data_IF_846391850674
#
_entry.id   IF_846391850674
#
_cell.length_a   1.000
_cell.length_b   1.000
_cell.length_c   1.000
_cell.angle_alpha   90.00
_cell.angle_beta   90.00
_cell.angle_gamma   90.00
#
_symmetry.space_group_name_H-M   'P 1'
#
loop_
_entity.id
_entity.type
_entity.pdbx_description
1 polymer ?
#
# COMPACT_ATOMS: atom_id res chain seq x y z
N UNK A 1 -2.68 6.14 17.77
CA UNK A 1 -2.49 6.51 16.03
C UNK A 1 -2.74 4.68 15.89
N UNK A 2 -2.70 3.57 16.80
CA UNK A 2 -3.12 2.80 16.72
C UNK A 2 -4.62 1.51 16.77
N UNK A 3 -5.03 2.79 16.62
CA UNK A 3 -6.76 2.70 16.50
C UNK A 3 -7.79 2.76 15.65
N UNK A 4 -6.96 3.38 14.65
CA UNK A 4 -8.01 3.53 13.28
C UNK A 4 -7.16 2.98 11.61
N UNK A 5 -6.05 2.09 12.01
CA UNK A 5 -5.30 1.43 11.29
C UNK A 5 -5.95 0.20 11.16
N UNK A 6 -6.02 -0.50 12.50
CA UNK A 6 -6.64 -1.82 12.58
C UNK A 6 -8.52 -1.98 11.80
N UNK A 7 -8.92 -0.97 12.55
CA UNK A 7 -10.53 -1.02 11.66
C UNK A 7 -10.31 -0.86 9.99
N UNK A 8 -9.41 -0.63 9.48
CA UNK A 8 -9.35 -0.86 8.18
C UNK A 8 -8.05 -1.45 7.46
N UNK A 9 -7.31 -1.96 8.09
CA UNK A 9 -6.80 -3.10 7.57
C UNK A 9 -7.27 -4.55 6.90
N UNK A 10 -8.28 -4.83 6.91
CA UNK A 10 -9.30 -5.51 5.96
C UNK A 10 -10.74 -4.54 5.64
N UNK A 11 -10.50 -3.61 5.90
CA UNK A 11 -12.02 -2.72 5.81
C UNK A 11 -12.72 -2.87 4.36
N UNK A 12 -11.88 -2.92 3.40
CA UNK A 12 -12.32 -3.20 1.99
C UNK A 12 -12.93 -4.43 1.28
N UNK A 13 -13.97 -4.64 0.22
CA UNK A 13 -14.03 -5.78 -0.61
C UNK A 13 -12.94 -6.26 -1.35
N UNK A 14 -12.60 -5.63 -1.96
CA UNK A 14 -11.27 -5.52 -2.69
C UNK A 14 -9.48 -5.14 -2.13
N UNK A 15 -9.06 -6.56 -2.30
CA UNK A 15 -7.45 -6.94 -1.45
C UNK A 15 -6.79 -5.46 -2.13
N UNK A 16 -6.82 -4.85 -3.82
CA UNK A 16 -6.22 -3.61 -4.06
C UNK A 16 -6.42 -2.24 -3.13
N UNK A 17 -8.04 -2.09 -2.42
CA UNK A 17 -8.29 -1.39 -2.28
C UNK A 17 -7.37 -1.15 -0.29
N UNK A 18 -7.54 -2.28 -0.06
CA UNK A 18 -6.94 -2.29 1.36
C UNK A 18 -5.59 -2.14 1.17
N UNK A 19 -4.40 -2.63 -0.10
CA UNK A 19 -3.41 -2.06 -0.25
C UNK A 19 -2.97 -0.47 -0.50
N UNK A 20 -4.19 -0.28 -1.47
CA UNK A 20 -4.07 1.16 -1.61
C UNK A 20 -3.67 1.96 -0.36
N UNK A 21 -4.84 1.51 0.51
CA UNK A 21 -4.90 2.26 1.54
C UNK A 21 -3.73 2.30 2.76
N UNK A 22 -3.03 1.05 2.82
CA UNK A 22 -1.87 1.10 3.47
C UNK A 22 -0.64 2.54 2.77
N UNK A 23 -0.50 2.38 1.50
CA UNK A 23 -0.10 3.16 0.64
C UNK A 23 -0.52 4.45 1.17
N UNK A 24 -1.80 5.08 1.58
CA UNK A 24 -1.96 6.52 1.80
C UNK A 24 -1.49 6.55 2.99
N UNK A 25 -1.88 5.52 3.93
CA UNK A 25 -1.27 5.36 5.14
C UNK A 25 0.18 5.62 5.52
N UNK A 26 1.04 5.20 4.68
CA UNK A 26 2.35 5.56 4.77
C UNK A 26 2.72 6.99 4.21
N UNK A 27 2.28 7.39 2.85
CA UNK A 27 2.22 9.11 2.38
C UNK A 27 1.87 9.38 4.15
N UNK A 28 0.41 10.15 4.65
CA UNK A 28 0.11 10.55 5.60
C UNK A 28 1.05 10.76 6.71
N UNK A 29 1.42 9.10 7.06
CA UNK A 29 2.13 8.69 8.14
C UNK A 29 3.79 9.28 7.54
N UNK A 30 4.11 9.56 6.66
CA UNK A 30 5.80 10.24 6.45
C UNK A 30 6.12 10.99 7.28
N UNK A 31 5.56 11.72 8.59
CA UNK A 31 5.85 12.60 9.59
C UNK A 31 5.70 12.30 10.60
N UNK A 32 5.08 11.26 10.83
CA UNK A 32 4.94 10.26 12.05
C UNK A 32 6.72 9.80 12.55
N UNK A 33 6.30 9.12 13.88
CA UNK A 33 7.82 8.89 14.16
C UNK A 33 8.54 7.49 13.79
N UNK A 34 9.82 7.92 13.59
CA UNK A 34 10.74 6.92 12.68
C UNK A 34 10.17 5.18 12.85
N UNK A 35 9.77 4.65 13.84
CA UNK A 35 9.52 3.51 13.87
C UNK A 35 8.46 3.06 13.12
N UNK A 36 7.10 4.08 13.20
CA UNK A 36 5.93 3.22 12.10
C UNK A 36 6.20 3.39 10.85
N UNK A 37 6.94 4.59 9.99
CA UNK A 37 6.89 4.29 9.42
C UNK A 37 7.83 2.88 8.38
N UNK A 38 8.55 2.45 9.08
CA UNK A 38 9.64 1.10 8.89
C UNK A 38 8.81 -0.20 8.55
N UNK A 39 7.90 0.42 9.75
CA UNK A 39 6.64 -1.12 9.94
C UNK A 39 5.58 -0.93 8.73
N UNK A 40 5.22 0.03 8.61
CA UNK A 40 4.52 0.07 7.57
C UNK A 40 5.06 -0.10 5.97
N UNK A 41 6.00 0.71 6.04
CA UNK A 41 7.07 0.04 4.69
C UNK A 41 7.46 -1.42 4.32
N UNK A 42 7.78 -1.85 5.69
CA UNK A 42 7.45 -3.60 5.74
C UNK A 42 6.58 -4.58 4.98
N UNK A 43 5.53 -3.87 5.82
CA UNK A 43 3.74 -4.47 5.77
C UNK A 43 3.38 -4.16 4.20
N UNK A 44 3.76 -3.15 3.39
CA UNK A 44 3.82 -2.72 2.12
C UNK A 44 4.63 -4.01 1.11
N UNK A 45 5.68 -3.87 1.63
CA UNK A 45 6.56 -4.93 0.93
C UNK A 45 6.02 -5.94 0.96
N UNK A 46 6.15 -6.65 2.25
CA UNK A 46 5.68 -8.13 2.44
C UNK A 46 4.20 -8.41 1.28
N UNK A 47 3.47 -7.80 1.44
CA UNK A 47 2.35 -7.82 0.69
C UNK A 47 2.83 -7.83 -1.01
N UNK A 48 3.26 -6.98 -1.17
CA UNK A 48 3.94 -6.70 -2.91
C UNK A 48 4.61 -8.19 -3.51
N UNK A 49 5.30 -8.70 -2.53
CA UNK A 49 6.10 -10.05 -2.33
C UNK A 49 5.29 -11.35 -2.03
N UNK A 50 4.02 -11.23 -1.84
CA UNK A 50 3.50 -12.72 -1.29
C UNK A 50 2.13 -12.76 -2.22
N UNK A 51 1.23 -11.59 -2.50
CA UNK A 51 0.60 -11.74 -3.12
C UNK A 51 0.64 -11.29 -4.75
N UNK A 52 1.82 -10.84 -4.90
CA UNK A 52 2.29 -9.82 -6.56
C UNK A 52 1.77 -8.82 -7.38
N UNK A 53 2.39 -7.36 -7.00
CA UNK A 53 1.51 -6.49 -7.57
C UNK A 53 0.60 -6.91 -9.13
N UNK A 54 0.69 -7.86 -9.62
CA UNK A 54 0.18 -7.99 -11.00
C UNK A 54 -1.55 -8.84 -10.15
N UNK A 55 -1.02 -9.44 -9.69
CA UNK A 55 -2.26 -10.24 -8.82
C UNK A 55 -3.23 -8.86 -8.30
N UNK A 56 -2.73 -8.39 -7.31
CA UNK A 56 -3.14 -6.50 -6.96
C UNK A 56 -3.89 -6.22 -7.93
N UNK A 57 -3.24 -5.70 -9.26
CA UNK A 57 -3.87 -5.01 -9.98
C UNK A 57 -5.04 -5.97 -11.08
N UNK A 58 -4.76 -6.67 -11.17
CA UNK A 58 -5.47 -7.54 -12.32
C UNK A 58 -7.34 -7.13 -12.69
N UNK A 59 -7.56 -6.57 -11.54
CA UNK A 59 -8.86 -5.97 -11.51
C UNK A 59 -9.28 -4.62 -11.60
N UNK A 60 -8.22 -3.94 -12.06
CA UNK A 60 -8.10 -2.25 -12.18
C UNK A 60 -7.86 -1.78 -13.71
N UNK A 61 -8.55 -1.35 -14.14
CA UNK A 61 -8.30 -0.84 -15.42
C UNK A 61 -6.75 -0.58 -15.97
N UNK A 62 -6.10 -0.47 -17.28
CA UNK A 62 -4.58 -0.55 -17.35
C UNK A 62 -4.09 0.64 -17.29
N UNK A 63 -4.44 1.55 -17.55
CA UNK A 63 -4.56 2.88 -17.42
C UNK A 63 -3.85 3.48 -15.57
N UNK A 64 -4.96 3.14 -15.07
CA UNK A 64 -4.81 3.12 -13.40
C UNK A 64 -3.95 2.40 -12.95
N UNK A 65 -3.60 1.15 -13.36
CA UNK A 65 -3.05 -0.03 -12.88
C UNK A 65 -1.64 0.76 -13.27
N UNK A 66 -1.07 1.28 -14.68
CA UNK A 66 -0.04 2.08 -14.84
C UNK A 66 1.01 3.57 -13.73
N UNK A 67 -1.02 4.13 -13.81
CA UNK A 67 -0.68 5.11 -12.83
C UNK A 67 -0.21 4.75 -11.58
N UNK A 68 -0.85 4.01 -11.09
CA UNK A 68 -0.51 3.43 -9.44
C UNK A 68 1.33 3.27 -9.00
N UNK A 69 1.70 1.75 -10.81
CA UNK A 69 2.29 1.37 -10.31
C UNK A 69 3.57 2.43 -10.90
N UNK A 70 3.38 3.49 -11.51
CA UNK A 70 4.37 4.50 -11.58
C UNK A 70 4.96 5.55 -10.29
N UNK A 71 3.46 5.62 -9.66
CA UNK A 71 3.56 6.08 -7.88
C UNK A 71 4.49 5.40 -7.29
N UNK A 72 4.17 4.30 -6.85
CA UNK A 72 4.84 3.28 -6.78
C UNK A 72 6.76 3.11 -6.55
N UNK A 73 7.08 3.61 -8.32
CA UNK A 73 8.05 3.60 -8.02
C UNK A 73 8.98 4.97 -7.46
N UNK A 74 8.16 5.70 -7.65
CA UNK A 74 8.10 7.89 -7.11
C UNK A 74 8.70 6.80 -5.36
N UNK A 75 7.46 6.30 -4.70
CA UNK A 75 8.09 6.17 -3.33
C UNK A 75 8.63 5.13 -3.04
N UNK A 76 9.59 4.37 -4.34
CA UNK A 76 10.67 3.86 -4.12
C UNK A 76 10.08 1.97 -3.37
N UNK A 77 9.02 1.61 -3.32
CA UNK A 77 8.41 0.31 -2.76
C UNK A 77 8.47 -0.74 -3.96
N UNK A 78 9.02 -0.56 -5.59
CA UNK A 78 9.13 -1.05 -6.42
C UNK A 78 10.21 -0.71 -7.34
N UNK A 79 10.92 -1.39 -8.33
CA UNK A 79 12.34 -1.17 -9.17
C UNK A 79 11.19 -0.68 -10.47
#
# INVERSE_FOLDING_TARGET
MGYVSAEFEDGFDRPIENFMWKVIIFVISARLRPGVEKAILQSICDQISTEGLHNLLQDVPPDEAELFTHDLRILKFIQ
#
